data_IF_112770257047
#
_entry.id   IF_112770257047
#
_cell.length_a   1.000
_cell.length_b   1.000
_cell.length_c   1.000
_cell.angle_alpha   90.00
_cell.angle_beta   90.00
_cell.angle_gamma   90.00
#
_symmetry.space_group_name_H-M   'P 1'
#
loop_
_entity.id
_entity.type
_entity.pdbx_description
1 polymer ?
#
# COMPACT_ATOMS: atom_id res chain seq x y z
N UNK A 1 17.24 7.09 -2.39
CA UNK A 1 15.80 6.66 -2.73
C UNK A 1 16.09 5.24 -3.31
N UNK A 2 15.26 4.46 -2.82
CA UNK A 2 15.39 2.69 -3.20
C UNK A 2 13.97 2.85 -4.66
N UNK A 3 14.36 2.81 -5.88
CA UNK A 3 13.89 2.57 -6.78
C UNK A 3 12.57 2.54 -7.54
N UNK A 4 11.52 3.27 -7.16
CA UNK A 4 10.25 2.94 -7.56
C UNK A 4 10.23 2.09 -9.08
N UNK A 5 9.28 0.95 -8.80
CA UNK A 5 8.54 0.37 -10.65
C UNK A 5 7.92 1.32 -10.83
N UNK A 6 7.99 1.61 -12.33
CA UNK A 6 7.22 2.62 -13.04
C UNK A 6 6.66 1.49 -13.95
N UNK A 7 4.85 1.43 -13.84
CA UNK A 7 4.40 1.08 -15.30
C UNK A 7 3.27 1.92 -15.77
N UNK A 8 3.44 1.88 -16.66
CA UNK A 8 2.82 3.14 -17.71
C UNK A 8 2.50 2.76 -19.02
N UNK A 9 1.37 3.00 -19.57
CA UNK A 9 0.51 2.98 -20.89
C UNK A 9 0.08 4.05 -21.54
N UNK A 10 -0.47 4.35 -22.72
CA UNK A 10 -1.35 5.36 -23.09
C UNK A 10 -2.53 5.99 -22.17
N UNK A 11 -3.13 5.16 -21.49
CA UNK A 11 -4.13 5.66 -20.44
C UNK A 11 -3.56 5.84 -19.14
N UNK A 12 -2.71 5.00 -18.70
CA UNK A 12 -2.84 4.52 -16.89
C UNK A 12 -0.70 5.09 -16.69
N UNK A 13 -0.64 5.11 -15.50
CA UNK A 13 0.74 5.45 -14.84
C UNK A 13 0.57 5.48 -13.32
N UNK A 14 1.53 4.60 -13.16
CA UNK A 14 1.45 3.95 -11.86
C UNK A 14 3.07 3.61 -11.35
N UNK A 15 2.77 4.21 -10.33
CA UNK A 15 4.43 4.05 -9.28
C UNK A 15 4.64 2.75 -8.33
N UNK A 16 5.19 2.29 -7.97
CA UNK A 16 5.33 0.84 -7.44
C UNK A 16 6.36 1.01 -6.24
N UNK A 17 6.53 0.78 -5.43
CA UNK A 17 7.05 0.29 -3.75
C UNK A 17 7.26 -1.42 -3.94
N UNK A 18 8.39 -1.79 -4.52
CA UNK A 18 8.72 -3.34 -4.28
C UNK A 18 9.55 -3.75 -2.59
N UNK A 19 9.44 -2.57 -2.10
CA UNK A 19 10.09 -2.63 -0.72
C UNK A 19 8.91 -2.78 0.64
N UNK A 20 8.04 -1.95 -0.38
CA UNK A 20 6.92 -1.89 1.06
C UNK A 20 5.70 -2.83 0.70
N UNK A 21 6.19 -4.13 0.25
CA UNK A 21 5.05 -4.85 -0.04
C UNK A 21 4.20 -4.98 -1.41
N UNK A 22 5.26 -4.14 -2.31
CA UNK A 22 4.33 -4.20 -3.54
C UNK A 22 3.39 -2.68 -3.75
N UNK A 23 3.73 -1.85 -2.18
CA UNK A 23 2.45 -0.75 -2.31
C UNK A 23 2.71 0.67 -3.40
N UNK A 24 1.29 0.81 -3.64
CA UNK A 24 1.31 1.85 -4.61
C UNK A 24 1.67 3.18 -4.16
N UNK A 25 3.01 3.84 -4.60
CA UNK A 25 2.69 4.81 -4.33
C UNK A 25 2.09 6.39 -4.79
N UNK A 26 1.97 5.97 -6.14
CA UNK A 26 0.91 6.88 -7.01
C UNK A 26 0.19 5.60 -7.97
N UNK A 27 -1.03 6.75 -8.88
CA UNK A 27 -2.08 6.18 -9.54
C UNK A 27 -2.33 6.81 -10.12
N UNK A 28 -2.47 7.58 -11.32
CA UNK A 28 -3.01 8.69 -12.19
C UNK A 28 -3.74 7.61 -13.94
N UNK A 29 -4.66 8.07 -13.88
CA UNK A 29 -5.42 8.04 -15.38
C UNK A 29 -4.61 9.33 -15.54
N UNK A 30 -4.19 8.71 -17.23
CA UNK A 30 -3.59 10.11 -18.09
C UNK A 30 -4.84 10.20 -19.20
N UNK A 31 -5.21 11.32 -19.14
CA UNK A 31 -6.12 11.88 -20.22
C UNK A 31 -5.34 13.19 -21.34
N UNK A 32 -5.17 13.20 -22.42
CA UNK A 32 -4.39 13.73 -23.09
C UNK A 32 -3.25 14.43 -22.30
N UNK A 33 -2.96 15.71 -21.79
CA UNK A 33 -2.27 16.63 -20.94
C UNK A 33 -2.64 16.48 -19.54
N UNK A 34 -3.16 16.11 -18.87
CA UNK A 34 -3.99 15.64 -17.57
C UNK A 34 -3.65 14.28 -16.74
N UNK A 35 -2.86 14.58 -15.71
CA UNK A 35 -2.47 13.26 -14.92
C UNK A 35 -3.93 13.38 -13.96
N UNK A 36 -4.78 12.57 -14.13
CA UNK A 36 -6.27 12.25 -13.18
C UNK A 36 -5.50 11.79 -11.82
N UNK A 37 -5.26 11.39 -10.30
CA UNK A 37 -5.50 11.19 -9.57
C UNK A 37 -6.18 9.85 -9.45
N UNK A 38 -5.90 8.48 -9.20
CA UNK A 38 -6.84 7.47 -8.94
C UNK A 38 -7.32 7.52 -7.67
N UNK A 39 -6.10 7.50 -6.80
CA UNK A 39 -5.65 7.41 -5.33
C UNK A 39 -5.87 8.44 -4.92
N UNK A 40 -5.91 8.97 -3.44
CA UNK A 40 -5.43 10.34 -2.30
C UNK A 40 -4.16 9.97 -2.35
N UNK A 41 -3.20 11.40 -2.51
CA UNK A 41 -1.64 11.59 -1.99
C UNK A 41 -1.72 11.26 -0.97
N UNK A 42 -0.93 10.68 -0.57
CA UNK A 42 -0.38 9.97 0.71
C UNK A 42 0.25 11.38 1.16
N UNK A 43 -0.55 12.04 2.24
CA UNK A 43 0.08 13.18 3.50
C UNK A 43 1.70 13.32 3.03
N UNK A 44 2.35 14.05 2.96
CA UNK A 44 3.92 14.58 3.56
C UNK A 44 4.22 15.14 4.89
N UNK A 45 3.06 15.36 5.68
CA UNK A 45 3.01 14.99 7.15
C UNK A 45 4.18 13.47 7.63
N UNK A 46 3.88 12.69 6.93
CA UNK A 46 4.33 11.53 7.60
C UNK A 46 5.98 11.48 7.70
N UNK A 47 6.29 10.89 9.09
CA UNK A 47 7.97 12.05 9.30
C UNK A 47 8.69 10.43 8.57
N UNK A 48 8.27 9.45 8.83
CA UNK A 48 9.14 8.04 8.35
C UNK A 48 9.66 7.46 7.21
N UNK A 49 10.79 7.42 6.71
CA UNK A 49 10.75 7.40 4.84
C UNK A 49 10.33 5.85 4.70
N UNK A 50 10.17 4.66 5.52
CA UNK A 50 9.52 3.28 5.26
C UNK A 50 8.14 3.32 6.13
N UNK A 51 7.38 4.50 6.01
CA UNK A 51 5.86 4.36 6.76
C UNK A 51 5.28 3.56 5.44
N UNK A 52 4.42 2.62 5.42
CA UNK A 52 3.46 1.89 4.91
C UNK A 52 2.47 3.39 4.14
N UNK A 53 2.36 3.87 5.44
CA UNK A 53 1.01 5.14 5.16
C UNK A 53 1.48 6.27 4.04
N UNK A 54 3.38 6.14 3.88
CA UNK A 54 3.47 7.53 2.17
C UNK A 54 2.78 6.52 1.18
N UNK A 55 2.18 5.91 1.10
CA UNK A 55 1.93 4.94 -0.04
C UNK A 55 0.36 5.04 -0.27
N UNK A 56 -0.60 5.61 -1.15
CA UNK A 56 -1.98 6.00 -1.70
C UNK A 56 -2.50 4.61 -1.61
N UNK A 57 -1.78 3.16 -1.50
CA UNK A 57 -2.37 1.54 -1.32
C UNK A 57 -1.30 0.63 -0.98
N UNK A 58 -1.79 -0.13 -0.17
CA UNK A 58 -0.82 -0.90 0.29
C UNK A 58 -1.47 -2.18 0.45
N UNK A 59 -0.91 -3.36 0.39
CA UNK A 59 -1.66 -4.85 0.22
C UNK A 59 -1.58 -4.95 2.13
N UNK A 60 -2.91 -5.68 2.43
CA UNK A 60 -3.38 -5.78 3.47
C UNK A 60 -3.02 -7.54 4.07
N UNK A 61 -2.12 -7.87 3.48
CA UNK A 61 -2.00 -9.46 3.75
C UNK A 61 -0.83 -9.91 5.19
N UNK A 62 -1.53 -11.23 5.61
CA UNK A 62 -2.25 -12.19 5.07
C UNK A 62 -4.05 -11.57 5.31
N UNK A 63 -4.01 -10.83 6.67
CA UNK A 63 -5.26 -10.53 7.00
C UNK A 63 -5.77 -8.68 6.88
N UNK A 64 -6.80 -9.14 6.21
CA UNK A 64 -7.16 -6.82 6.56
C UNK A 64 -8.27 -7.03 7.83
N UNK A 65 -8.00 -5.55 8.23
CA UNK A 65 -8.90 -5.33 9.62
C UNK A 65 -8.56 -5.39 11.03
N UNK A 66 -9.16 -6.18 11.79
CA UNK A 66 -8.76 -6.01 13.30
C UNK A 66 -9.14 -7.74 13.38
N UNK A 67 -8.13 -8.24 13.90
CA UNK A 67 -8.19 -9.45 14.78
C UNK A 67 -8.67 -9.75 15.96
N UNK A 68 -10.17 -10.06 16.51
CA UNK A 68 -10.25 -9.64 17.90
C UNK A 68 -9.39 -10.70 18.90
N UNK A 69 -8.96 -9.75 19.82
CA UNK A 69 -7.84 -10.18 21.15
C UNK A 69 -6.84 -10.57 20.33
N UNK A 70 -6.45 -10.45 19.51
CA UNK A 70 -4.84 -10.69 18.42
C UNK A 70 -5.11 -12.46 18.40
N UNK A 71 -6.29 -13.48 18.69
CA UNK A 71 -6.23 -14.82 19.01
C UNK A 71 -6.87 -15.30 17.36
N UNK A 72 -6.13 -15.58 16.55
CA UNK A 72 -6.85 -16.31 15.73
C UNK A 72 -6.95 -18.07 15.99
N UNK A 73 -7.89 -18.69 16.03
CA UNK A 73 -8.44 -20.55 15.61
C UNK A 73 -8.06 -20.90 14.57
N UNK A 74 -7.33 -21.79 14.00
CA UNK A 74 -7.81 -22.51 13.00
C UNK A 74 -7.43 -23.87 13.07
N UNK A 75 -8.06 -25.13 12.60
CA UNK A 75 -7.93 -26.71 12.60
C UNK A 75 -7.40 -27.64 14.05
N UNK A 76 -8.07 -26.66 15.26
CA UNK A 76 -7.60 -26.76 16.80
C UNK A 76 -6.39 -26.18 17.07
N UNK A 77 -5.40 -25.23 16.23
CA UNK A 77 -4.82 -24.84 16.78
C UNK A 77 -5.40 -23.05 16.96
N UNK A 78 -4.43 -22.83 18.21
CA UNK A 78 -4.38 -21.18 18.19
C UNK A 78 -3.36 -20.44 18.44
N UNK A 79 -3.59 -19.29 17.22
CA UNK A 79 -2.22 -18.40 16.96
C UNK A 79 -2.30 -17.09 18.21
N UNK A 80 -1.50 -16.73 18.98
CA UNK A 80 -1.56 -15.50 19.52
C UNK A 80 -0.80 -14.75 18.38
N UNK A 81 -1.21 -13.06 18.35
CA UNK A 81 -0.60 -12.78 17.10
C UNK A 81 -0.09 -11.58 17.78
N UNK A 82 0.97 -10.65 17.35
CA UNK A 82 1.66 -9.26 17.95
C UNK A 82 0.70 -8.35 18.34
N UNK A 83 -0.05 -8.16 19.58
CA UNK A 83 -0.48 -6.48 19.77
C UNK A 83 0.39 -5.61 19.27
N UNK A 84 0.01 -4.40 18.79
CA UNK A 84 0.87 -3.09 18.67
C UNK A 84 0.14 -2.13 18.90
#
# INVERSE_FOLDING_TARGET
>A
MNKLIILENEILYVEINPILGGSIKNFFIKNKNIKIPVFREASNKIRKKDDVLLNSFFSLIPFSGRIGNALLKFKSKTYNLKKN
#
